data_IF_096091238937
#
_entry.id   IF_096091238937
#
_cell.length_a   1.000
_cell.length_b   1.000
_cell.length_c   1.000
_cell.angle_alpha   90.00
_cell.angle_beta   90.00
_cell.angle_gamma   90.00
#
_symmetry.space_group_name_H-M   'P 1'
#
loop_
_entity.id
_entity.type
_entity.pdbx_description
1 polymer ?
#
# COMPACT_ATOMS: atom_id res chain seq x y z
N UNK A 1 -30.04 25.03 62.11
CA UNK A 1 -29.21 26.06 62.91
C UNK A 1 -28.84 27.32 61.95
N UNK A 2 -29.62 28.66 62.16
CA UNK A 2 -29.26 29.61 61.31
C UNK A 2 -29.79 29.67 60.05
N UNK A 3 -30.52 30.34 59.59
CA UNK A 3 -31.22 31.54 59.68
C UNK A 3 -30.44 32.11 58.80
N UNK A 4 -30.95 33.06 57.72
CA UNK A 4 -30.86 34.80 57.26
C UNK A 4 -31.92 34.61 55.83
N UNK A 5 -32.27 35.90 56.17
CA UNK A 5 -33.47 36.07 55.12
C UNK A 5 -33.59 37.47 54.55
N UNK A 6 -34.19 37.45 52.95
CA UNK A 6 -34.74 38.59 52.31
C UNK A 6 -34.07 39.62 52.41
N UNK A 7 -34.88 41.12 51.78
CA UNK A 7 -36.17 40.79 50.30
C UNK A 7 -35.57 42.22 49.40
N UNK A 8 -36.61 41.34 47.78
CA UNK A 8 -36.65 42.77 47.34
C UNK A 8 -36.23 43.90 46.74
N UNK A 9 -37.03 44.53 45.94
CA UNK A 9 -37.77 45.72 44.97
C UNK A 9 -36.27 46.43 44.24
N UNK A 10 -36.36 46.51 42.81
CA UNK A 10 -37.60 46.97 42.16
C UNK A 10 -37.19 49.13 42.38
N UNK A 11 -37.24 50.01 40.97
CA UNK A 11 -37.73 49.29 39.95
C UNK A 11 -36.79 50.72 38.30
N UNK A 12 -36.89 50.32 37.14
CA UNK A 12 -37.32 50.97 36.06
C UNK A 12 -36.71 52.42 35.77
N UNK A 13 -37.21 53.09 34.69
CA UNK A 13 -36.56 52.57 33.29
C UNK A 13 -36.16 53.62 32.64
N UNK A 14 -36.02 52.87 31.07
CA UNK A 14 -35.62 54.35 29.91
C UNK A 14 -34.38 54.49 29.37
N UNK A 15 -33.79 54.47 28.11
CA UNK A 15 -34.44 54.67 27.33
C UNK A 15 -33.36 54.90 26.23
N UNK A 16 -33.84 54.23 24.78
CA UNK A 16 -33.42 54.33 23.11
C UNK A 16 -33.39 53.66 22.28
N UNK A 17 -34.11 54.02 21.09
CA UNK A 17 -34.48 53.18 19.75
C UNK A 17 -32.59 53.52 19.13
N UNK A 18 -32.30 53.03 18.28
CA UNK A 18 -32.83 52.75 17.20
C UNK A 18 -32.13 51.38 16.77
N UNK A 19 -33.17 50.53 15.57
CA UNK A 19 -33.33 49.31 15.04
C UNK A 19 -32.24 49.61 13.91
N UNK A 20 -31.86 48.18 13.46
CA UNK A 20 -31.23 47.50 12.71
C UNK A 20 -31.29 45.86 11.92
N UNK A 21 -31.97 45.37 11.32
CA UNK A 21 -32.77 44.52 11.10
C UNK A 21 -32.76 43.90 9.51
N UNK A 22 -32.21 42.28 8.96
CA UNK A 22 -31.89 41.13 10.40
C UNK A 22 -30.73 40.83 10.17
N UNK A 23 -30.25 39.90 10.91
CA UNK A 23 -31.13 38.47 10.99
C UNK A 23 -30.78 37.18 9.54
N UNK A 24 -30.64 36.23 9.79
CA UNK A 24 -29.89 35.25 10.79
C UNK A 24 -28.80 34.11 10.21
N UNK A 25 -28.35 33.30 10.27
CA UNK A 25 -28.82 32.50 11.68
C UNK A 25 -27.46 31.64 12.24
N UNK A 26 -26.97 31.81 13.50
CA UNK A 26 -26.46 30.92 14.39
C UNK A 26 -25.52 29.77 13.99
N UNK A 27 -24.17 29.98 15.03
CA UNK A 27 -23.29 29.08 15.04
C UNK A 27 -23.95 28.46 16.11
N UNK A 28 -23.32 27.02 16.38
CA UNK A 28 -22.71 26.27 17.72
C UNK A 28 -23.90 25.59 18.08
N UNK A 29 -23.16 23.91 18.13
CA UNK A 29 -22.91 23.30 19.60
C UNK A 29 -21.94 22.54 19.22
N UNK A 30 -20.54 22.50 19.44
CA UNK A 30 -19.67 22.29 20.70
C UNK A 30 -19.71 20.89 21.14
N UNK A 31 -18.96 20.58 21.28
CA UNK A 31 -17.75 19.72 22.52
C UNK A 31 -16.81 19.13 21.79
N UNK A 32 -15.53 20.03 22.75
CA UNK A 32 -14.37 19.10 22.28
C UNK A 32 -13.92 17.96 21.29
N UNK A 33 -12.60 18.25 21.22
CA UNK A 33 -11.54 19.53 21.71
C UNK A 33 -9.95 19.08 20.86
N UNK A 34 -8.92 20.03 21.45
CA UNK A 34 -7.50 20.55 21.17
C UNK A 34 -7.45 20.14 19.83
N UNK A 35 -6.58 21.20 19.58
CA UNK A 35 -5.70 21.72 18.42
C UNK A 35 -4.37 20.86 18.50
N UNK A 36 -4.01 20.45 17.50
CA UNK A 36 -2.78 20.91 16.58
C UNK A 36 -2.67 21.56 15.29
N UNK A 37 -1.83 22.71 15.09
CA UNK A 37 -1.59 23.11 13.88
C UNK A 37 -0.14 23.20 13.44
N UNK A 38 0.55 22.15 12.55
CA UNK A 38 1.81 22.20 11.89
C UNK A 38 2.21 22.80 10.53
N UNK A 39 2.20 23.42 10.27
CA UNK A 39 3.11 24.22 8.72
C UNK A 39 4.45 24.43 8.84
N UNK A 40 4.96 23.37 8.10
CA UNK A 40 6.19 23.90 7.36
C UNK A 40 5.96 23.48 5.59
N UNK A 41 5.95 24.03 4.79
CA UNK A 41 7.33 25.32 4.61
C UNK A 41 8.35 24.48 3.34
N UNK A 42 8.60 24.66 2.01
CA UNK A 42 9.25 24.41 1.12
C UNK A 42 10.34 24.07 1.48
N UNK A 43 10.73 22.63 0.62
CA UNK A 43 11.87 22.11 0.07
C UNK A 43 11.80 22.09 -1.45
N UNK A 44 12.28 23.37 -1.71
CA UNK A 44 12.58 23.56 -3.52
C UNK A 44 14.14 23.06 -3.85
N UNK A 45 14.26 21.99 -4.57
CA UNK A 45 15.08 21.80 -6.01
C UNK A 45 15.85 20.74 -6.39
N UNK A 46 15.17 19.76 -6.72
CA UNK A 46 16.42 19.38 -8.11
C UNK A 46 15.61 19.10 -9.34
N UNK A 47 15.97 19.57 -10.40
CA UNK A 47 15.19 19.87 -11.86
C UNK A 47 16.43 20.41 -13.23
N UNK A 48 16.53 19.13 -13.80
CA UNK A 48 16.61 18.44 -14.91
C UNK A 48 15.69 18.87 -16.12
N UNK A 49 14.78 20.50 -15.98
CA UNK A 49 14.28 20.83 -16.92
C UNK A 49 13.20 19.68 -17.78
N UNK A 50 11.86 20.08 -17.66
CA UNK A 50 11.25 20.07 -18.97
C UNK A 50 10.60 18.49 -19.02
N UNK A 51 9.43 18.29 -17.68
CA UNK A 51 8.24 17.79 -18.45
C UNK A 51 7.06 18.64 -17.49
N UNK A 52 5.98 18.66 -18.61
CA UNK A 52 4.99 20.08 -18.32
C UNK A 52 3.99 19.12 -17.35
N UNK A 53 3.63 20.07 -16.03
CA UNK A 53 2.68 19.18 -14.69
C UNK A 53 1.18 19.38 -15.87
N UNK A 54 0.88 17.83 -15.89
CA UNK A 54 -0.25 17.93 -16.32
C UNK A 54 -1.13 17.57 -14.52
N UNK A 55 -1.66 17.61 -14.25
CA UNK A 55 -2.58 17.30 -12.81
C UNK A 55 -1.99 16.30 -12.20
N UNK A 56 -1.35 16.23 -11.04
CA UNK A 56 -1.01 15.09 -10.26
C UNK A 56 -2.56 15.24 -9.75
N UNK A 57 -3.52 13.86 -9.44
CA UNK A 57 -4.29 13.93 -9.05
C UNK A 57 -3.60 12.83 -7.54
N UNK A 58 -4.41 12.73 -6.75
CA UNK A 58 -3.59 12.40 -6.04
C UNK A 58 -3.64 11.08 -5.48
N UNK A 59 -2.95 10.02 -6.00
CA UNK A 59 -2.52 8.51 -6.74
C UNK A 59 -2.80 7.86 -5.10
N UNK A 60 -2.83 8.28 -3.88
CA UNK A 60 -2.83 8.05 -2.73
C UNK A 60 -4.27 7.36 -2.66
N UNK A 61 -5.05 7.66 -3.56
CA UNK A 61 -6.51 7.56 -3.24
C UNK A 61 -6.74 6.85 -4.08
N UNK A 62 -6.45 6.45 -5.35
CA UNK A 62 -6.77 5.55 -6.08
C UNK A 62 -6.45 3.64 -6.11
N UNK A 63 -7.77 3.00 -6.24
CA UNK A 63 -7.45 1.66 -5.90
C UNK A 63 -7.48 1.07 -7.50
N UNK A 64 -5.93 0.01 -7.15
CA UNK A 64 -6.10 -0.20 -9.18
C UNK A 64 -6.85 -1.27 -9.59
N UNK A 65 -7.69 -1.74 -8.72
CA UNK A 65 -8.83 -2.77 -8.86
C UNK A 65 -9.92 -2.45 -9.72
N UNK A 66 -9.64 -0.79 -9.51
CA UNK A 66 -10.38 -0.28 -10.36
C UNK A 66 -10.25 0.61 -11.72
N UNK A 67 -8.93 0.20 -12.34
CA UNK A 67 -8.61 0.67 -12.77
C UNK A 67 -8.35 -0.37 -14.30
N UNK A 68 -9.12 0.04 -15.45
CA UNK A 68 -9.02 -0.63 -16.62
C UNK A 68 -8.35 -0.69 -17.54
N UNK A 69 -7.14 0.10 -17.98
CA UNK A 69 -6.44 0.21 -18.73
C UNK A 69 -5.00 -0.35 -18.34
N UNK A 70 -4.17 -0.67 -19.20
CA UNK A 70 -2.73 -1.48 -18.77
C UNK A 70 -1.54 0.15 -18.49
N UNK A 71 -1.70 1.16 -19.22
CA UNK A 71 -1.44 2.32 -19.93
C UNK A 71 -1.48 3.18 -18.40
N UNK A 72 -2.56 3.39 -17.63
CA UNK A 72 -3.20 3.48 -16.26
C UNK A 72 -2.56 2.91 -15.27
N UNK A 73 -2.95 1.77 -15.10
CA UNK A 73 -2.10 0.81 -14.21
C UNK A 73 -0.67 0.91 -13.81
N UNK A 74 0.32 0.84 -15.42
CA UNK A 74 1.26 0.93 -15.20
C UNK A 74 2.09 2.43 -14.41
N UNK A 75 1.12 3.06 -15.05
CA UNK A 75 1.54 4.83 -14.47
C UNK A 75 1.29 4.88 -12.68
N UNK A 76 0.20 4.73 -12.25
CA UNK A 76 0.10 4.08 -11.04
C UNK A 76 1.18 3.33 -10.17
N UNK A 77 1.53 1.94 -11.29
CA UNK A 77 2.68 1.03 -10.82
C UNK A 77 4.13 2.00 -10.59
N UNK A 78 4.82 2.64 -11.50
CA UNK A 78 5.68 3.83 -11.29
C UNK A 78 5.82 4.35 -10.13
N UNK A 79 4.56 5.37 -9.78
CA UNK A 79 4.86 6.09 -8.91
C UNK A 79 4.25 5.25 -7.78
N UNK A 80 4.00 4.17 -7.14
CA UNK A 80 4.02 3.42 -6.24
C UNK A 80 5.25 3.09 -6.19
N UNK A 81 6.08 2.19 -7.35
CA UNK A 81 7.07 1.56 -6.95
C UNK A 81 8.36 2.64 -6.94
N UNK A 82 8.55 3.98 -7.15
CA UNK A 82 9.02 4.90 -6.83
C UNK A 82 9.24 5.00 -5.31
N UNK A 83 8.61 5.78 -4.59
CA UNK A 83 8.29 5.51 -3.44
C UNK A 83 8.33 4.48 -2.59
N UNK A 84 8.37 3.51 -2.67
CA UNK A 84 8.87 1.84 -2.38
C UNK A 84 10.31 1.83 -2.28
N UNK A 85 10.81 2.28 -3.41
CA UNK A 85 12.38 2.03 -3.58
C UNK A 85 13.26 2.97 -2.53
N UNK A 86 12.75 4.47 -2.42
CA UNK A 86 12.95 5.26 -2.04
C UNK A 86 13.12 5.32 -0.08
N UNK A 87 11.22 4.43 0.09
CA UNK A 87 11.46 3.97 1.52
C UNK A 87 12.46 2.86 1.96
N UNK A 88 12.28 1.96 1.23
CA UNK A 88 13.63 0.95 1.20
C UNK A 88 15.39 1.46 1.33
N UNK A 89 15.79 1.88 0.33
CA UNK A 89 16.81 3.04 0.75
C UNK A 89 17.34 3.48 1.71
N UNK A 90 16.41 4.21 1.78
CA UNK A 90 16.50 4.92 3.74
C UNK A 90 16.83 4.10 5.00
N UNK A 91 16.06 2.61 4.78
CA UNK A 91 16.68 1.89 5.86
C UNK A 91 16.87 0.88 5.25
N UNK A 92 17.94 0.85 4.59
CA UNK A 92 18.96 -0.43 3.87
C UNK A 92 18.21 -1.79 3.67
N UNK A 93 16.85 -1.86 3.43
CA UNK A 93 16.06 -2.64 2.96
C UNK A 93 16.29 -3.31 1.42
N UNK A 94 16.38 -4.27 0.87
CA UNK A 94 15.93 -5.07 0.07
C UNK A 94 14.64 -5.33 -0.39
N UNK A 95 14.69 -5.48 -1.76
CA UNK A 95 13.29 -6.30 -2.72
C UNK A 95 13.76 -7.16 -3.25
N UNK A 96 13.13 -8.59 -3.06
CA UNK A 96 13.27 -9.95 -4.35
C UNK A 96 11.96 -10.85 -4.23
N UNK A 97 11.50 -11.12 -5.57
CA UNK A 97 10.44 -11.22 -6.21
C UNK A 97 9.98 -12.90 -6.21
N UNK A 98 8.97 -13.60 -6.60
CA UNK A 98 8.98 -14.94 -6.86
C UNK A 98 7.41 -14.59 -7.83
N UNK A 99 7.91 -14.60 -9.17
CA UNK A 99 5.98 -14.39 -9.79
C UNK A 99 5.74 -15.72 -10.65
N UNK A 100 4.90 -15.81 -10.55
CA UNK A 100 3.95 -17.00 -11.39
C UNK A 100 2.99 -16.18 -12.65
N UNK A 101 1.95 -15.78 -12.11
CA UNK A 101 1.24 -14.97 -13.21
C UNK A 101 1.32 -13.96 -13.78
N UNK A 102 2.06 -13.10 -13.09
CA UNK A 102 2.81 -11.67 -13.75
C UNK A 102 4.07 -12.14 -14.58
N UNK A 103 4.58 -13.13 -14.20
CA UNK A 103 5.84 -13.51 -15.56
C UNK A 103 6.92 -12.58 -15.78
N UNK A 104 7.26 -11.69 -14.61
CA UNK A 104 8.58 -10.61 -14.88
C UNK A 104 7.73 -9.33 -14.21
N UNK A 105 6.35 -9.20 -14.94
CA UNK A 105 6.09 -7.64 -14.27
C UNK A 105 5.98 -6.60 -12.92
N UNK A 106 6.10 -8.06 -11.93
CA UNK A 106 6.61 -7.22 -10.71
C UNK A 106 8.11 -6.77 -10.63
N UNK A 107 8.92 -7.30 -11.64
CA UNK A 107 10.62 -7.01 -11.69
C UNK A 107 10.41 -5.68 -12.33
N UNK A 108 9.71 -6.14 -13.67
CA UNK A 108 9.61 -4.53 -14.75
C UNK A 108 9.24 -3.34 -14.08
N UNK A 109 7.93 -3.71 -12.96
CA UNK A 109 7.83 -2.23 -12.35
C UNK A 109 8.41 -1.83 -11.21
N UNK A 110 9.64 -2.17 -10.83
CA UNK A 110 10.73 -1.98 -9.83
C UNK A 110 11.79 -1.76 -10.60
N UNK A 111 12.07 -2.50 -11.83
CA UNK A 111 13.23 -1.91 -12.81
C UNK A 111 13.16 -0.63 -13.56
N UNK A 112 12.00 -0.48 -14.23
CA UNK A 112 11.81 1.17 -14.82
C UNK A 112 12.05 2.24 -13.59
N UNK A 113 12.28 1.92 -12.41
CA UNK A 113 12.50 3.41 -11.77
C UNK A 113 14.12 3.30 -11.99
N UNK A 114 14.48 4.68 -12.38
CA UNK A 114 16.15 5.29 -12.00
C UNK A 114 16.34 4.67 -10.67
N UNK A 115 17.76 3.93 -10.77
CA UNK A 115 18.26 3.85 -8.82
C UNK A 115 17.56 2.59 -8.70
N UNK A 116 16.88 1.67 -9.15
CA UNK A 116 16.20 0.58 -8.30
C UNK A 116 17.39 -0.38 -7.91
N UNK A 117 18.45 -0.43 -8.52
CA UNK A 117 19.65 -1.30 -8.34
C UNK A 117 20.38 -1.41 -7.01
N UNK A 118 20.06 -0.52 -6.58
CA UNK A 118 19.91 0.10 -4.54
C UNK A 118 19.29 -0.78 -3.80
N UNK A 119 18.05 -1.65 -4.55
CA UNK A 119 17.13 -2.27 -3.44
C UNK A 119 16.77 -3.34 -3.60
N UNK A 120 16.17 -3.32 -5.00
CA UNK A 120 16.10 -4.63 -5.85
C UNK A 120 16.86 -5.12 -6.34
N UNK A 121 16.49 -6.64 -5.93
CA UNK A 121 17.60 -7.47 -5.88
C UNK A 121 17.66 -8.67 -7.32
N UNK A 122 16.63 -8.48 -7.86
CA UNK A 122 15.62 -9.81 -8.58
C UNK A 122 14.45 -10.47 -8.22
N UNK A 123 14.47 -11.19 -9.62
CA UNK A 123 13.00 -11.93 -9.42
C UNK A 123 13.39 -13.30 -9.87
N UNK A 124 12.46 -13.93 -9.29
CA UNK A 124 12.35 -15.75 -10.11
C UNK A 124 11.04 -15.68 -10.24
N UNK A 125 10.58 -16.45 -11.80
CA UNK A 125 9.56 -16.42 -12.07
C UNK A 125 9.64 -18.19 -12.55
N UNK A 126 8.66 -18.23 -11.33
CA UNK A 126 8.69 -19.90 -11.61
C UNK A 126 7.10 -19.94 -11.82
N UNK A 127 6.72 -20.06 -12.97
CA UNK A 127 5.34 -20.25 -13.91
C UNK A 127 4.76 -21.62 -13.27
N UNK A 128 5.59 -22.43 -13.90
CA UNK A 128 5.31 -24.07 -13.55
C UNK A 128 5.06 -24.59 -12.14
N UNK A 129 4.31 -25.66 -11.42
CA UNK A 129 4.37 -25.88 -10.36
C UNK A 129 5.47 -26.28 -9.68
N UNK A 130 6.11 -27.16 -10.43
CA UNK A 130 7.39 -27.98 -9.99
C UNK A 130 8.71 -27.47 -9.78
N UNK A 131 8.54 -25.98 -10.74
CA UNK A 131 9.63 -24.80 -10.51
C UNK A 131 9.15 -23.93 -9.38
N UNK A 132 7.95 -24.01 -8.73
CA UNK A 132 8.06 -23.18 -7.21
C UNK A 132 8.50 -24.09 -6.44
N UNK A 133 8.85 -25.71 -6.00
CA UNK A 133 9.88 -26.47 -5.77
C UNK A 133 11.08 -26.74 -6.02
N UNK A 134 11.61 -26.74 -7.00
CA UNK A 134 12.74 -27.13 -7.39
C UNK A 134 13.89 -25.54 -7.45
N UNK A 135 13.05 -24.59 -7.30
CA UNK A 135 13.97 -22.91 -7.60
C UNK A 135 13.77 -22.04 -6.11
N UNK A 136 12.63 -22.60 -6.03
CA UNK A 136 12.03 -21.42 -4.45
C UNK A 136 11.98 -22.39 -3.59
N UNK A 137 11.76 -24.06 -3.61
CA UNK A 137 12.18 -24.73 -2.08
C UNK A 137 10.68 -24.89 -1.28
N UNK A 138 9.96 -24.75 -2.09
CA UNK A 138 8.19 -24.38 -1.73
C UNK A 138 8.00 -25.88 -1.21
N UNK A 139 7.00 -25.76 -0.96
CA UNK A 139 6.88 -27.35 0.05
C UNK A 139 6.12 -28.51 -0.48
N UNK A 140 6.88 -29.63 -1.40
CA UNK A 140 6.43 -30.41 -2.70
C UNK A 140 4.95 -30.78 -2.57
N UNK A 141 4.79 -30.95 -0.60
CA UNK A 141 3.60 -31.40 -0.13
C UNK A 141 2.20 -30.52 -0.15
N UNK A 142 2.61 -29.38 0.52
CA UNK A 142 1.66 -28.32 0.20
C UNK A 142 0.93 -28.00 -1.24
N UNK A 143 1.67 -28.52 -2.77
CA UNK A 143 1.80 -27.55 -3.49
C UNK A 143 0.89 -29.39 -4.06
N UNK A 144 1.27 -30.43 -3.74
CA UNK A 144 0.49 -31.55 -4.09
C UNK A 144 -1.08 -31.51 -3.45
N UNK A 145 -1.20 -31.09 -2.35
CA UNK A 145 -2.63 -30.87 -1.67
C UNK A 145 -3.49 -29.66 -2.27
N UNK A 146 -2.79 -28.75 -2.16
CA UNK A 146 -3.45 -27.12 -2.07
C UNK A 146 -3.31 -27.21 -3.79
N UNK A 147 -2.21 -27.29 -4.60
CA UNK A 147 -2.29 -26.76 -5.91
C UNK A 147 -1.33 -25.31 -5.81
N UNK A 148 -0.80 -24.92 -7.12
CA UNK A 148 -0.21 -23.42 -7.02
C UNK A 148 -0.21 -22.26 -6.72
N UNK A 149 -2.11 -22.27 -6.70
CA UNK A 149 -2.65 -20.72 -6.40
C UNK A 149 -3.55 -21.09 -5.06
N UNK A 150 -3.12 -20.91 -3.90
CA UNK A 150 -3.54 -20.97 -2.57
C UNK A 150 -2.42 -19.65 -1.54
N UNK A 151 -2.95 -19.43 -0.38
CA UNK A 151 -2.47 -18.47 0.27
C UNK A 151 -1.09 -19.00 1.19
N UNK A 152 -1.16 -20.22 1.07
CA UNK A 152 -0.26 -20.64 2.05
C UNK A 152 1.40 -21.18 1.44
N UNK A 153 0.68 -21.09 -0.21
CA UNK A 153 2.33 -21.54 -1.83
C UNK A 153 2.56 -19.82 -1.39
N UNK A 154 1.51 -18.77 -1.37
CA UNK A 154 2.29 -17.39 -2.22
C UNK A 154 3.02 -16.87 -0.24
N UNK A 155 2.77 -17.31 0.72
CA UNK A 155 3.21 -17.28 1.83
C UNK A 155 4.75 -17.85 1.84
N UNK A 156 4.64 -19.05 1.44
CA UNK A 156 6.15 -20.00 1.15
C UNK A 156 6.93 -19.06 0.11
N UNK A 157 6.16 -18.95 -0.96
CA UNK A 157 7.01 -18.35 -2.22
C UNK A 157 7.54 -17.24 -2.19
N UNK A 158 6.97 -16.25 -1.08
CA UNK A 158 7.73 -14.99 -0.60
C UNK A 158 9.07 -15.08 0.22
N UNK A 159 8.67 -15.92 1.34
CA UNK A 159 9.37 -16.08 1.96
C UNK A 159 10.90 -17.43 1.55
N UNK A 160 10.70 -17.97 0.88
CA UNK A 160 11.33 -18.72 -0.30
C UNK A 160 12.35 -17.63 -1.49
N UNK A 161 11.36 -16.58 -1.43
CA UNK A 161 12.66 -15.58 -2.74
C UNK A 161 13.22 -14.52 -2.10
N UNK A 162 12.86 -14.33 -0.57
CA UNK A 162 13.91 -13.52 0.32
C UNK A 162 15.15 -14.01 0.95
N UNK A 163 14.77 -15.86 0.83
CA UNK A 163 16.11 -17.01 1.32
C UNK A 163 16.88 -16.91 0.17
N UNK A 164 16.37 -16.86 -1.40
CA UNK A 164 17.18 -17.51 -2.62
C UNK A 164 18.03 -16.30 -2.98
N UNK A 165 17.69 -14.90 -2.27
CA UNK A 165 18.79 -13.60 -2.88
C UNK A 165 19.13 -13.05 -1.25
N UNK A 166 19.30 -14.23 -0.34
CA UNK A 166 19.86 -13.49 0.40
C UNK A 166 21.35 -13.69 0.62
N UNK A 167 22.34 -12.53 1.24
CA UNK A 167 23.67 -12.59 1.02
C UNK A 167 24.12 -11.63 2.76
N UNK A 168 25.19 -12.05 2.84
CA UNK A 168 25.48 -11.87 4.64
C UNK A 168 25.64 -10.01 4.81
N UNK A 169 25.96 -9.26 3.43
CA UNK A 169 25.79 -7.50 3.58
C UNK A 169 24.03 -6.99 3.82
N UNK A 170 23.55 -7.75 3.23
CA UNK A 170 21.68 -7.19 3.52
C UNK A 170 21.36 -7.74 4.49
N UNK A 171 22.17 -8.30 5.70
CA UNK A 171 21.48 -8.45 7.40
C UNK A 171 20.24 -9.12 7.31
N UNK A 172 20.06 -9.71 6.54
CA UNK A 172 18.08 -10.42 6.64
C UNK A 172 17.34 -9.36 6.60
N UNK A 173 17.63 -8.12 5.67
CA UNK A 173 16.72 -7.28 5.65
C UNK A 173 16.05 -7.27 4.10
N UNK A 174 15.21 -8.16 3.61
CA UNK A 174 14.95 -8.93 2.48
C UNK A 174 13.05 -8.56 2.58
N UNK A 175 12.45 -7.74 1.73
CA UNK A 175 11.03 -8.09 1.74
C UNK A 175 11.02 -9.11 0.41
N UNK A 176 10.47 -9.83 0.70
CA UNK A 176 10.09 -10.64 -0.34
C UNK A 176 8.94 -10.58 -0.88
N UNK A 177 8.38 -11.03 -1.61
CA UNK A 177 7.05 -10.73 -2.55
C UNK A 177 6.97 -12.02 -3.61
N UNK A 178 5.50 -12.37 -3.73
CA UNK A 178 5.03 -13.50 -4.74
C UNK A 178 4.10 -13.24 -4.99
N UNK A 179 3.55 -13.42 -6.37
CA UNK A 179 2.48 -13.71 -6.99
C UNK A 179 1.92 -15.07 -7.81
N UNK A 180 0.59 -15.60 -6.91
CA UNK A 180 0.27 -16.94 -7.68
C UNK A 180 -1.54 -16.52 -7.45
N UNK A 181 -1.74 -17.60 -9.22
CA UNK A 181 -3.27 -17.10 -9.37
C UNK A 181 -3.90 -17.05 -11.15
N UNK A 182 -4.78 -17.02 -10.63
CA UNK A 182 -5.39 -17.54 -12.42
C UNK A 182 -5.52 -16.39 -13.29
N UNK A 183 -4.68 -15.97 -13.92
CA UNK A 183 -4.75 -14.82 -15.13
C UNK A 183 -6.03 -15.01 -16.13
N UNK A 184 -6.69 -16.03 -16.12
CA UNK A 184 -7.37 -16.44 -17.47
C UNK A 184 -7.01 -16.96 -18.92
N UNK A 185 -7.93 -16.76 -20.27
CA UNK A 185 -9.37 -15.62 -19.41
C UNK A 185 -10.45 -17.00 -19.24
N UNK A 186 -10.00 -18.21 -18.89
CA UNK A 186 -11.15 -19.12 -18.60
C UNK A 186 -10.31 -20.11 -16.95
N UNK A 187 -11.11 -20.42 -16.30
CA UNK A 187 -10.68 -20.83 -14.47
C UNK A 187 -9.39 -21.94 -14.79
N UNK A 188 -8.88 -22.06 -13.98
CA UNK A 188 -7.90 -23.47 -13.50
C UNK A 188 -8.38 -24.22 -12.73
N UNK A 189 -8.62 -25.26 -13.51
CA UNK A 189 -9.48 -26.48 -12.31
C UNK A 189 -10.65 -25.74 -11.60
N UNK A 190 -10.81 -25.97 -10.83
CA UNK A 190 -12.02 -25.41 -9.40
C UNK A 190 -11.57 -23.96 -9.64
N UNK A 191 -10.68 -23.07 -9.49
CA UNK A 191 -10.39 -21.71 -9.40
C UNK A 191 -10.82 -20.60 -10.60
N UNK A 192 -11.09 -19.94 -10.15
CA UNK A 192 -12.01 -18.67 -11.12
C UNK A 192 -10.76 -18.07 -11.89
N UNK A 193 -11.01 -17.53 -13.19
CA UNK A 193 -9.86 -16.51 -13.32
C UNK A 193 -10.39 -15.25 -12.49
N UNK A 194 -9.35 -14.49 -12.22
CA UNK A 194 -9.12 -13.51 -11.55
C UNK A 194 -8.42 -13.44 -10.13
N UNK A 195 -8.87 -15.10 -9.57
CA UNK A 195 -8.43 -15.27 -8.19
C UNK A 195 -7.06 -15.27 -8.18
N UNK A 196 -6.32 -14.30 -7.55
CA UNK A 196 -4.93 -14.16 -7.20
C UNK A 196 -4.59 -14.13 -5.49
N UNK A 197 -3.39 -14.59 -5.31
CA UNK A 197 -3.01 -14.60 -3.90
C UNK A 197 -1.39 -13.67 -4.10
N UNK A 198 -1.78 -12.69 -3.33
CA UNK A 198 -0.31 -12.02 -3.54
C UNK A 198 0.65 -12.68 -1.94
N UNK A 199 1.96 -13.06 -1.92
CA UNK A 199 2.78 -13.50 -0.79
C UNK A 199 3.39 -12.41 -0.01
N UNK A 200 3.51 -11.76 1.09
CA UNK A 200 4.40 -10.79 1.77
C UNK A 200 5.09 -11.90 2.68
N UNK A 201 6.47 -11.65 2.76
CA UNK A 201 7.27 -12.04 3.55
C UNK A 201 8.47 -10.53 3.84
N UNK A 202 7.93 -10.06 5.18
CA UNK A 202 8.34 -9.00 5.87
C UNK A 202 9.49 -8.68 6.55
N UNK A 203 10.69 -8.83 6.55
CA UNK A 203 11.87 -8.79 7.32
C UNK A 203 11.60 -7.78 8.80
N UNK A 204 12.13 -8.03 9.61
CA UNK A 204 12.07 -7.57 11.04
C UNK A 204 13.08 -5.62 11.01
N UNK A 205 12.38 -5.04 10.81
CA UNK A 205 13.18 -3.20 10.54
C UNK A 205 12.63 -2.66 12.12
N UNK A 206 13.92 -2.05 12.27
CA UNK A 206 13.69 -1.42 13.59
C UNK A 206 12.79 -0.09 13.69
N UNK A 207 12.13 0.27 14.23
CA UNK A 207 11.30 1.06 14.23
C UNK A 207 10.35 1.01 13.15
N UNK A 208 9.99 0.13 12.71
CA UNK A 208 8.47 -0.69 11.82
C UNK A 208 7.74 -1.56 12.99
N UNK A 209 6.96 -1.38 13.02
CA UNK A 209 5.57 -2.36 14.16
C UNK A 209 4.79 -2.81 12.85
N UNK A 210 5.16 -4.54 12.56
CA UNK A 210 3.88 -5.20 11.52
C UNK A 210 3.51 -5.94 12.87
N UNK A 211 1.83 -6.30 12.66
CA UNK A 211 1.71 -7.50 12.94
C UNK A 211 1.91 -8.91 12.56
N UNK A 212 2.25 -9.62 11.60
CA UNK A 212 2.41 -10.33 10.66
C UNK A 212 4.14 -10.11 10.37
N UNK A 213 4.95 -10.55 10.18
CA UNK A 213 5.92 -11.07 9.20
C UNK A 213 5.69 -11.71 7.45
N UNK A 214 4.49 -12.61 7.90
CA UNK A 214 4.71 -13.56 6.68
C UNK A 214 2.97 -13.58 6.25
N UNK A 215 2.42 -13.11 5.33
CA UNK A 215 0.81 -13.31 5.02
C UNK A 215 0.84 -13.14 3.74
N UNK A 216 -0.46 -13.17 3.39
CA UNK A 216 -1.05 -13.51 2.02
C UNK A 216 -2.36 -12.34 1.79
N UNK A 217 -1.97 -11.80 1.08
CA UNK A 217 -3.65 -11.29 0.44
C UNK A 217 -4.31 -11.85 -0.49
N UNK A 218 -5.70 -12.51 -0.56
CA UNK A 218 -6.60 -13.04 -1.55
C UNK A 218 -7.19 -11.50 -2.67
N UNK A 219 -6.90 -11.67 -3.64
CA UNK A 219 -7.73 -10.69 -4.55
C UNK A 219 -8.52 -11.86 -5.45
N UNK A 220 -9.40 -10.96 -5.91
CA UNK A 220 -10.98 -11.42 -7.11
C UNK A 220 -11.04 -10.33 -8.13
N UNK A 221 -9.64 -10.14 -9.00
CA UNK A 221 -9.67 -9.37 -9.90
C UNK A 221 -10.48 -9.50 -11.04
N UNK A 222 -11.16 -8.32 -11.53
CA UNK A 222 -12.13 -8.30 -13.20
C UNK A 222 -11.11 -7.69 -13.76
N UNK A 223 -11.17 -8.08 -15.09
CA UNK A 223 -10.87 -7.74 -16.49
C UNK A 223 -10.04 -8.93 -17.73
N UNK A 224 -9.53 -8.59 -18.65
CA UNK A 224 -8.70 -9.34 -19.49
C UNK A 224 -7.60 -9.95 -18.65
N UNK A 225 -6.94 -11.01 -19.27
CA UNK A 225 -5.90 -11.87 -18.43
C UNK A 225 -4.38 -10.71 -18.95
N UNK A 226 -4.56 -9.48 -19.56
CA UNK A 226 -3.50 -8.57 -19.73
C UNK A 226 -3.70 -7.65 -18.42
N UNK A 227 -5.18 -7.56 -18.39
CA UNK A 227 -5.55 -6.22 -17.15
C UNK A 227 -5.35 -7.03 -15.52
N UNK A 228 -5.66 -8.51 -15.18
CA UNK A 228 -6.10 -9.38 -14.04
C UNK A 228 -3.96 -9.14 -13.87
N UNK A 229 -3.13 -9.02 -15.14
CA UNK A 229 -1.55 -9.17 -14.73
C UNK A 229 -0.91 -8.24 -13.81
N UNK A 230 -1.66 -6.73 -15.03
CA UNK A 230 -1.02 -5.81 -14.37
C UNK A 230 -1.80 -4.86 -12.73
N UNK A 231 -3.27 -5.39 -12.86
CA UNK A 231 -3.88 -5.51 -11.66
C UNK A 231 -3.39 -5.88 -10.04
N UNK A 232 -2.94 -6.84 -10.23
CA UNK A 232 -1.95 -7.58 -9.84
C UNK A 232 -0.62 -6.84 -9.34
N UNK A 233 0.43 -6.07 -10.04
CA UNK A 233 1.41 -5.47 -9.63
C UNK A 233 0.63 -4.05 -9.04
N UNK A 234 -0.22 -3.37 -9.48
CA UNK A 234 -0.88 -2.41 -8.90
C UNK A 234 -1.31 -2.82 -6.93
N UNK A 235 -1.63 -4.17 -6.70
CA UNK A 235 -2.32 -4.60 -5.70
C UNK A 235 -1.13 -4.76 -4.38
N UNK A 236 -0.45 -5.66 -5.02
CA UNK A 236 1.37 -5.38 -4.81
C UNK A 236 1.80 -4.39 -4.13
N UNK A 237 1.76 -3.51 -4.60
CA UNK A 237 2.62 -1.99 -4.57
C UNK A 237 1.43 -1.59 -3.28
N UNK A 238 0.70 -1.13 -3.51
CA UNK A 238 -0.41 -0.50 -2.71
C UNK A 238 -0.02 -1.08 -1.29
N UNK A 239 -0.28 -2.64 -1.20
CA UNK A 239 -0.03 -3.46 0.24
C UNK A 239 1.03 -2.86 0.47
N UNK A 240 2.55 -3.01 0.09
CA UNK A 240 3.93 -2.11 0.39
C UNK A 240 3.38 -0.92 0.94
N UNK A 241 2.81 -0.04 0.36
CA UNK A 241 2.51 0.89 0.52
C UNK A 241 1.96 1.26 2.06
N UNK A 242 1.54 0.96 2.73
CA UNK A 242 0.79 0.81 3.92
C UNK A 242 1.55 0.59 5.03
N UNK A 243 2.73 -0.01 4.78
CA UNK A 243 4.36 0.05 6.04
C UNK A 243 4.87 1.54 5.57
N UNK A 244 5.09 1.24 4.05
CA UNK A 244 6.12 2.75 3.63
C UNK A 244 5.69 4.19 4.84
N UNK A 245 4.07 4.84 4.70
CA UNK A 245 3.33 5.72 4.65
C UNK A 245 3.40 5.93 6.49
N UNK A 246 3.34 4.74 7.41
CA UNK A 246 3.48 4.70 8.68
C UNK A 246 4.63 5.07 9.26
N UNK A 247 5.43 5.92 8.69
CA UNK A 247 6.70 6.37 9.59
C UNK A 247 6.67 7.57 9.79
N UNK A 248 5.63 8.22 11.00
CA UNK A 248 5.79 9.64 11.28
C UNK A 248 5.29 9.57 12.57
N UNK A 249 5.51 9.59 13.62
CA UNK A 249 5.43 9.96 15.06
C UNK A 249 7.05 9.98 15.65
#
# INVERSE_FOLDING_TARGET
>A
MCMASWPQRSAQPGSRSESCVLHPARMAALRAGCLYIWRRAAIERWDPRQRKRCAMHDVSTIDPRDLDSVEELQAYCDDQAAAILEWCRERDVKIACAESLTGGLLADAFVRIPGASQVFLGSAVTYDIHAKASVLGVNAELLRREGAVHPQVAIEMAQRTAQLFSQSEYRSRIIGLSTTGVAGPGPDGGKPAGLVYIGVSFPEIPAVSIESSHYAVELNLQGSREVIRHKTIGCVLENLREFSGSSQE
#
